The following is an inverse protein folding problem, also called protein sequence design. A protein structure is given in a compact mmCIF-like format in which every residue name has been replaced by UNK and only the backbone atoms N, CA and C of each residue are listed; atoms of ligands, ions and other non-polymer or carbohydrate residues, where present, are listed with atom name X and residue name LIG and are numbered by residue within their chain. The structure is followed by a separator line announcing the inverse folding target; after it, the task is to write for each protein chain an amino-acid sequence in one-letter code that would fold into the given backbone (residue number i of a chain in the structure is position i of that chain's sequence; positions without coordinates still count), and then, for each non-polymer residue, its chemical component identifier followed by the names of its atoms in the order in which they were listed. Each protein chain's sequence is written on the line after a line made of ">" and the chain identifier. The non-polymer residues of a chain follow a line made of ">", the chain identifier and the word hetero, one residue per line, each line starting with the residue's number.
data_IF_239069623459
#
_entry.id   IF_239069623459
#
_cell.length_a   1.000
_cell.length_b   1.000
_cell.length_c   1.000
_cell.angle_alpha   90.00
_cell.angle_beta   90.00
_cell.angle_gamma   90.00
#
_symmetry.space_group_name_H-M   'P 1'
#
loop_
_entity.id
_entity.type
_entity.pdbx_description
1 polymer ?
#
# COMPACT_ATOMS: atom_id res chain seq x y z
N UNK A 1 61.75 -45.76 -44.60
CA UNK A 1 62.84 -45.29 -43.58
C UNK A 1 61.97 -43.96 -43.63
N UNK A 2 61.12 -43.23 -42.49
CA UNK A 2 61.04 -42.37 -42.26
C UNK A 2 60.42 -40.70 -42.57
N UNK A 3 59.34 -40.70 -42.40
CA UNK A 3 58.73 -40.21 -41.08
C UNK A 3 57.68 -38.70 -41.48
N UNK A 4 56.62 -38.11 -40.96
CA UNK A 4 55.97 -36.93 -40.86
C UNK A 4 55.48 -36.38 -41.92
N UNK A 5 54.09 -37.45 -41.48
CA UNK A 5 52.61 -37.15 -41.47
C UNK A 5 52.80 -35.99 -40.49
N UNK A 6 51.24 -35.58 -40.10
CA UNK A 6 51.32 -35.26 -38.81
C UNK A 6 51.47 -33.74 -38.39
N UNK A 7 50.91 -32.19 -39.34
CA UNK A 7 50.44 -31.04 -37.96
C UNK A 7 50.22 -29.87 -38.90
N UNK A 8 48.76 -30.78 -40.11
CA UNK A 8 48.25 -28.73 -40.16
C UNK A 8 46.72 -29.37 -39.97
N UNK A 9 45.80 -29.46 -39.61
CA UNK A 9 44.69 -29.43 -38.42
C UNK A 9 44.20 -28.94 -37.46
N UNK A 10 45.28 -28.17 -36.58
CA UNK A 10 44.71 -27.81 -35.28
C UNK A 10 44.49 -26.56 -35.25
N UNK A 11 44.34 -25.39 -35.97
CA UNK A 11 44.19 -24.09 -36.12
C UNK A 11 42.57 -23.56 -35.99
N UNK A 12 41.77 -24.33 -37.19
CA UNK A 12 40.40 -23.94 -37.05
C UNK A 12 39.49 -24.07 -36.31
N UNK A 13 39.70 -25.04 -35.33
CA UNK A 13 38.92 -25.35 -34.20
C UNK A 13 38.65 -24.35 -32.86
N UNK A 14 39.42 -23.28 -32.71
CA UNK A 14 39.68 -22.37 -31.40
C UNK A 14 38.98 -21.08 -31.72
N UNK A 15 38.27 -21.03 -33.21
CA UNK A 15 37.79 -19.60 -33.60
C UNK A 15 36.39 -19.83 -33.45
N UNK A 16 36.01 -20.97 -33.76
CA UNK A 16 34.26 -21.73 -34.14
C UNK A 16 33.49 -21.05 -32.68
N UNK A 17 34.43 -21.61 -31.44
CA UNK A 17 33.93 -21.83 -29.73
C UNK A 17 33.57 -20.73 -29.06
N UNK A 18 34.67 -19.86 -29.58
CA UNK A 18 35.05 -18.30 -28.91
C UNK A 18 33.47 -17.10 -29.59
N UNK A 19 32.84 -17.39 -30.51
CA UNK A 19 32.10 -16.82 -30.93
C UNK A 19 30.38 -17.27 -30.10
N UNK A 20 29.91 -18.91 -30.15
CA UNK A 20 29.13 -19.36 -29.89
C UNK A 20 29.20 -18.68 -28.30
N UNK A 21 30.23 -18.96 -27.39
CA UNK A 21 30.28 -18.32 -26.22
C UNK A 21 29.77 -16.72 -25.97
N UNK A 22 30.76 -16.23 -26.65
CA UNK A 22 30.16 -15.06 -26.71
C UNK A 22 28.35 -14.49 -26.86
N UNK A 23 28.24 -14.69 -28.04
CA UNK A 23 26.76 -14.27 -28.05
C UNK A 23 26.01 -15.43 -27.20
N UNK A 24 26.11 -16.55 -26.61
CA UNK A 24 25.53 -16.99 -25.26
C UNK A 24 25.35 -16.04 -24.00
N UNK A 25 26.52 -15.49 -23.80
CA UNK A 25 26.66 -14.55 -22.40
C UNK A 25 25.62 -13.42 -22.59
N UNK A 26 25.86 -12.57 -24.06
CA UNK A 26 25.62 -11.86 -24.38
C UNK A 26 23.97 -11.55 -24.47
N UNK A 27 23.03 -13.31 -24.76
CA UNK A 27 21.90 -12.68 -24.91
C UNK A 27 21.20 -13.46 -23.39
N UNK A 28 22.32 -13.94 -22.82
CA UNK A 28 21.84 -13.87 -21.25
C UNK A 28 21.85 -12.58 -20.72
N UNK A 29 22.58 -12.00 -20.18
CA UNK A 29 22.73 -10.49 -20.05
C UNK A 29 21.66 -9.42 -20.70
N UNK A 30 21.40 -9.36 -21.57
CA UNK A 30 20.31 -8.62 -22.18
C UNK A 30 19.15 -9.26 -21.79
N UNK A 31 18.88 -10.43 -21.27
CA UNK A 31 17.88 -11.11 -20.79
C UNK A 31 17.75 -10.36 -19.40
N UNK A 32 18.51 -10.15 -18.56
CA UNK A 32 19.13 -9.95 -17.28
C UNK A 32 18.45 -8.40 -16.87
N UNK A 33 18.51 -7.56 -18.29
CA UNK A 33 17.89 -6.12 -18.23
C UNK A 33 16.19 -5.76 -18.34
N UNK A 34 16.02 -6.47 -18.92
CA UNK A 34 14.75 -6.55 -19.70
C UNK A 34 12.96 -6.56 -18.49
N UNK A 35 13.57 -7.26 -17.27
CA UNK A 35 12.75 -7.67 -16.07
C UNK A 35 12.93 -7.04 -15.14
N UNK A 36 12.65 -5.28 -15.08
CA UNK A 36 12.18 -4.57 -13.93
C UNK A 36 11.07 -3.94 -14.38
N UNK A 37 10.07 -4.39 -14.77
CA UNK A 37 8.27 -4.21 -14.98
C UNK A 37 8.14 -3.94 -13.63
N UNK A 38 8.67 -2.20 -13.03
CA UNK A 38 7.24 -2.04 -12.54
C UNK A 38 5.97 -2.42 -12.63
N UNK A 39 4.99 -3.19 -12.11
CA UNK A 39 3.95 -2.97 -11.75
C UNK A 39 3.43 -2.37 -10.79
N UNK A 40 3.04 -0.91 -11.76
CA UNK A 40 2.48 0.32 -10.51
C UNK A 40 1.12 -0.07 -10.71
N UNK A 41 0.65 -1.00 -9.26
CA UNK A 41 -0.70 -0.89 -8.63
C UNK A 41 -0.97 0.59 -8.41
N UNK A 42 -2.53 0.77 -9.10
CA UNK A 42 -2.98 1.77 -9.35
C UNK A 42 -3.15 2.67 -7.36
N UNK A 43 -2.26 3.02 -7.17
CA UNK A 43 -2.02 3.88 -5.63
C UNK A 43 -3.49 4.30 -5.36
N UNK A 44 -4.16 4.57 -5.99
CA UNK A 44 -5.64 5.33 -5.67
C UNK A 44 -6.15 4.75 -4.26
N UNK A 45 -6.18 5.15 -2.97
CA UNK A 45 -6.91 5.27 -1.97
C UNK A 45 -8.56 6.25 -1.53
N UNK A 46 -9.04 5.81 -0.88
CA UNK A 46 -10.54 6.50 -0.84
C UNK A 46 -10.39 6.25 0.60
N UNK A 47 -11.12 7.67 1.66
CA UNK A 47 -11.68 7.79 2.60
C UNK A 47 -12.96 6.74 2.63
N UNK A 48 -13.41 5.88 2.98
CA UNK A 48 -14.51 5.06 3.16
C UNK A 48 -15.02 5.27 4.62
N UNK A 49 -16.65 5.19 4.62
CA UNK A 49 -17.65 5.01 5.74
C UNK A 49 -18.68 3.80 5.51
N UNK A 50 -19.30 3.49 6.75
CA UNK A 50 -20.74 2.66 6.59
C UNK A 50 -21.89 3.36 6.12
N UNK A 51 -22.42 2.91 4.90
CA UNK A 51 -23.62 3.11 3.98
C UNK A 51 -24.53 3.61 4.12
N UNK A 52 -24.44 3.78 6.37
CA UNK A 52 -25.74 4.36 7.42
C UNK A 52 -24.96 6.00 7.42
N UNK A 53 -23.62 6.21 6.72
CA UNK A 53 -23.42 7.47 7.28
C UNK A 53 -24.03 8.51 6.09
N UNK A 54 -24.31 9.57 6.71
CA UNK A 54 -25.18 10.51 5.71
C UNK A 54 -24.46 11.46 4.73
N UNK A 55 -23.87 12.13 5.42
CA UNK A 55 -22.19 12.47 4.65
C UNK A 55 -21.62 12.03 3.85
N UNK A 56 -21.76 12.80 2.96
CA UNK A 56 -21.26 12.80 1.39
C UNK A 56 -20.49 13.27 1.00
N UNK A 57 -19.37 14.23 1.62
CA UNK A 57 -18.35 15.30 1.77
C UNK A 57 -17.66 15.73 3.23
N UNK A 58 -16.29 15.54 3.60
CA UNK A 58 -16.19 16.13 4.53
C UNK A 58 -15.10 16.97 4.49
N UNK A 59 -14.57 18.15 5.18
CA UNK A 59 -13.05 19.29 5.28
C UNK A 59 -12.48 18.21 5.67
N UNK A 60 -11.02 18.26 5.21
CA UNK A 60 -10.03 17.81 5.86
C UNK A 60 -9.41 18.21 7.05
N UNK A 61 -10.04 19.43 7.85
CA UNK A 61 -9.89 19.73 9.13
C UNK A 61 -10.50 18.26 10.04
N UNK A 62 -12.06 17.99 9.67
CA UNK A 62 -12.93 17.30 10.36
C UNK A 62 -12.72 16.15 9.84
N UNK A 63 -11.88 15.66 8.90
CA UNK A 63 -11.19 14.69 8.69
C UNK A 63 -9.93 14.27 9.74
N UNK A 64 -9.28 14.83 9.82
CA UNK A 64 -7.88 14.92 11.17
C UNK A 64 -8.56 15.13 12.14
N UNK A 65 -9.26 15.87 12.52
CA UNK A 65 -10.60 15.88 14.17
C UNK A 65 -10.83 14.51 14.53
N UNK A 66 -11.59 13.31 13.28
CA UNK A 66 -12.23 12.33 13.15
C UNK A 66 -10.78 11.10 13.64
N UNK A 67 -10.00 11.01 12.93
CA UNK A 67 -8.59 10.20 12.77
C UNK A 67 -8.20 10.61 14.14
N UNK A 68 -8.19 12.04 14.60
CA UNK A 68 -6.94 12.43 15.93
C UNK A 68 -8.43 12.12 17.32
N UNK A 69 -9.53 11.65 16.81
CA UNK A 69 -10.11 11.16 18.39
C UNK A 69 -10.66 12.20 19.00
N UNK A 70 -10.73 13.36 18.52
CA UNK A 70 -11.52 14.74 18.82
C UNK A 70 -12.88 15.45 18.62
N UNK A 71 -13.52 14.94 17.27
CA UNK A 71 -14.78 14.97 16.53
C UNK A 71 -15.35 13.16 17.07
N UNK A 72 -16.15 12.76 17.37
CA UNK A 72 -16.48 11.82 18.01
C UNK A 72 -17.88 11.38 17.77
N UNK A 73 -18.51 11.80 17.05
CA UNK A 73 -20.19 12.60 16.58
C UNK A 73 -20.46 12.65 15.42
N UNK A 74 -20.85 11.77 14.34
CA UNK A 74 -21.42 12.44 13.09
C UNK A 74 -22.61 13.57 13.24
N UNK A 75 -23.37 14.00 12.21
CA UNK A 75 -24.25 15.49 12.72
C UNK A 75 -25.57 15.09 13.38
N UNK A 76 -25.91 13.89 12.80
CA UNK A 76 -26.85 13.06 13.32
C UNK A 76 -27.13 12.60 14.71
N UNK A 77 -25.67 12.70 15.13
CA UNK A 77 -25.56 12.20 16.62
C UNK A 77 -24.86 10.82 16.86
N UNK A 78 -24.82 9.65 15.56
CA UNK A 78 -24.34 8.58 15.90
C UNK A 78 -22.86 8.89 16.13
N UNK A 79 -22.35 7.98 16.65
CA UNK A 79 -20.44 8.07 17.37
C UNK A 79 -20.27 7.08 15.83
N UNK A 80 -18.62 8.03 16.07
CA UNK A 80 -18.11 7.72 15.27
C UNK A 80 -17.30 6.59 15.40
N UNK A 81 -16.97 5.63 14.49
CA UNK A 81 -15.95 4.29 15.12
C UNK A 81 -14.62 4.54 13.83
N UNK A 82 -13.52 4.55 14.53
CA UNK A 82 -12.51 4.86 13.49
C UNK A 82 -12.07 3.59 13.46
N UNK A 83 -11.72 3.03 12.04
CA UNK A 83 -10.62 1.94 11.78
C UNK A 83 -9.66 2.21 11.24
N UNK A 84 -8.28 1.63 11.55
CA UNK A 84 -7.01 1.68 11.45
C UNK A 84 -6.02 0.94 10.86
N UNK A 85 -5.24 0.41 10.03
CA UNK A 85 -3.91 -0.41 9.90
C UNK A 85 -2.94 0.22 10.79
N UNK A 86 -2.19 -1.05 10.77
CA UNK A 86 -0.88 -0.74 11.64
C UNK A 86 0.26 0.38 11.00
N UNK A 87 1.20 0.90 11.65
CA UNK A 87 2.00 1.63 12.25
C UNK A 87 2.92 1.65 10.43
N UNK A 88 3.10 0.06 10.36
CA UNK A 88 4.16 -0.21 9.03
C UNK A 88 3.48 -0.19 7.99
N UNK A 89 1.87 -0.65 7.92
CA UNK A 89 1.12 -0.69 7.04
C UNK A 89 1.43 0.70 5.89
N UNK A 90 1.40 0.34 4.54
CA UNK A 90 1.49 1.48 3.59
C UNK A 90 0.34 2.25 3.21
N UNK A 91 -0.65 1.78 3.00
CA UNK A 91 -2.00 2.58 3.30
C UNK A 91 -1.96 3.72 4.31
N UNK A 92 -2.01 3.14 5.69
CA UNK A 92 -2.00 3.92 6.69
C UNK A 92 -0.65 5.07 6.40
N UNK A 93 1.01 4.62 6.25
CA UNK A 93 1.81 5.57 5.86
C UNK A 93 1.04 6.71 4.88
N UNK A 94 0.89 6.52 3.84
CA UNK A 94 -0.04 7.26 2.84
C UNK A 94 -0.93 8.41 3.17
N UNK A 95 -2.08 7.52 3.59
CA UNK A 95 -2.98 7.99 4.29
C UNK A 95 -3.02 9.29 5.71
N UNK A 96 -1.83 8.95 5.96
CA UNK A 96 -1.63 9.46 7.63
C UNK A 96 -0.61 10.88 6.90
N UNK A 97 0.24 10.78 6.09
CA UNK A 97 1.05 12.07 5.25
C UNK A 97 0.14 12.74 4.66
N UNK A 98 -0.59 11.87 3.55
CA UNK A 98 -0.80 13.12 2.79
C UNK A 98 -2.76 13.45 3.00
N UNK A 99 -3.40 12.92 3.96
CA UNK A 99 -4.87 13.08 3.70
C UNK A 99 -4.25 14.29 5.54
N UNK A 100 -4.07 13.47 6.46
CA UNK A 100 -3.98 13.73 7.74
C UNK A 100 -3.05 14.75 7.92
N UNK A 101 -1.91 14.70 7.27
CA UNK A 101 -0.52 15.93 7.32
C UNK A 101 0.42 15.34 8.70
N UNK A 102 0.30 14.33 8.99
CA UNK A 102 0.83 13.92 9.91
C UNK A 102 1.96 12.61 9.59
N UNK A 103 2.67 12.09 10.67
CA UNK A 103 3.34 11.18 10.32
C UNK A 103 2.53 9.78 11.29
N UNK A 104 2.42 8.51 10.79
CA UNK A 104 1.66 7.36 11.55
C UNK A 104 2.30 7.50 13.00
N UNK A 105 3.29 7.18 13.74
CA UNK A 105 3.91 7.32 15.20
C UNK A 105 3.38 9.12 15.77
N UNK A 106 3.31 10.21 15.04
CA UNK A 106 2.71 11.02 15.42
C UNK A 106 1.41 11.08 15.83
N UNK A 107 0.53 10.21 15.02
CA UNK A 107 -0.83 9.87 15.32
C UNK A 107 -1.15 9.29 15.89
N UNK A 108 -0.52 7.99 16.56
CA UNK A 108 -0.06 6.95 17.59
C UNK A 108 0.23 7.57 18.91
N UNK A 109 1.10 8.52 18.66
CA UNK A 109 1.68 9.41 20.20
C UNK A 109 0.45 10.48 20.88
N UNK A 110 -0.26 10.88 19.41
CA UNK A 110 -1.81 11.12 19.97
C UNK A 110 -2.70 10.76 20.96
N UNK A 111 -3.14 9.41 20.15
CA UNK A 111 -4.27 8.07 20.63
C UNK A 111 -3.49 7.82 22.07
N UNK A 112 -2.49 7.28 22.58
CA UNK A 112 -1.56 6.92 23.41
C UNK A 112 -2.17 8.00 24.66
N UNK A 113 -1.43 9.31 24.49
CA UNK A 113 -1.71 10.48 25.39
C UNK A 113 -3.22 10.09 25.79
N UNK A 114 -4.42 10.45 24.98
CA UNK A 114 -5.78 10.31 25.60
C UNK A 114 -5.96 8.89 25.95
N UNK A 115 -5.40 7.81 25.95
CA UNK A 115 -5.40 6.10 26.32
C UNK A 115 -5.03 6.41 28.08
N UNK A 116 -3.44 6.93 28.21
CA UNK A 116 -2.88 6.90 29.40
C UNK A 116 -3.24 8.68 30.36
N UNK A 117 -3.96 9.51 29.64
CA UNK A 117 -5.00 10.38 30.59
C UNK A 117 -6.26 9.95 31.14
N UNK A 118 -7.08 8.74 30.54
CA UNK A 118 -8.13 8.98 30.93
C UNK A 118 -8.88 9.30 30.03
N UNK A 119 -8.81 9.93 29.00
CA UNK A 119 -9.61 11.19 27.96
C UNK A 119 -10.50 11.02 26.99
N UNK A 120 -9.68 9.74 26.49
CA UNK A 120 -10.50 9.10 25.55
C UNK A 120 -9.93 7.61 25.02
N UNK A 121 -10.24 7.13 23.71
CA UNK A 121 -9.98 6.11 23.57
C UNK A 121 -9.32 5.97 22.23
N UNK A 122 -7.95 5.23 21.80
CA UNK A 122 -7.51 4.90 20.61
C UNK A 122 -8.59 4.34 19.33
N UNK A 123 -8.13 4.80 18.19
CA UNK A 123 -9.31 3.90 17.09
C UNK A 123 -8.95 2.36 17.15
N UNK A 124 -9.64 1.68 16.61
CA UNK A 124 -9.91 0.13 16.60
C UNK A 124 -8.83 -0.41 15.28
N UNK A 125 -7.30 -0.53 15.59
CA UNK A 125 -6.81 -1.50 14.63
C UNK A 125 -7.37 -2.98 14.30
N UNK A 126 -7.02 -2.95 12.78
CA UNK A 126 -7.36 -3.96 11.90
C UNK A 126 -6.14 -4.50 11.10
N UNK A 127 -5.82 -5.81 10.83
CA UNK A 127 -5.06 -6.32 10.43
C UNK A 127 -4.80 -6.41 8.90
N UNK A 128 -5.87 -6.58 7.66
CA UNK A 128 -5.76 -6.09 6.78
C UNK A 128 -6.94 -5.09 5.78
N UNK A 129 -6.85 -5.11 4.92
CA UNK A 129 -7.70 -4.49 3.90
C UNK A 129 -8.85 -4.95 3.70
N UNK A 130 -9.23 -6.27 3.71
CA UNK A 130 -10.33 -7.21 4.30
C UNK A 130 -11.44 -7.11 5.41
N UNK A 131 -10.69 -6.93 6.04
CA UNK A 131 -10.85 -6.73 8.10
C UNK A 131 -10.98 -5.19 7.68
N UNK A 132 -11.00 -4.77 7.57
CA UNK A 132 -10.68 -2.60 7.62
C UNK A 132 -12.22 -3.02 6.48
N UNK A 133 -12.84 -3.46 5.31
CA UNK A 133 -13.85 -3.46 4.69
C UNK A 133 -14.93 -4.28 5.11
N UNK A 134 -14.87 -5.05 5.79
CA UNK A 134 -15.66 -6.31 6.66
C UNK A 134 -16.21 -4.72 8.49
N UNK A 135 -15.37 -4.68 8.56
CA UNK A 135 -15.33 -3.97 9.66
C UNK A 135 -16.33 -2.62 9.27
N UNK A 136 -15.64 -1.56 8.84
CA UNK A 136 -16.61 -0.74 8.19
C UNK A 136 -18.21 -0.93 7.48
N UNK A 137 -18.38 -1.63 7.05
CA UNK A 137 -19.53 -2.24 6.09
C UNK A 137 -20.65 -2.79 7.49
N UNK A 138 -20.37 -3.71 8.54
CA UNK A 138 -21.04 -4.16 9.38
C UNK A 138 -20.97 -3.10 10.83
N UNK A 139 -20.40 -1.76 11.13
CA UNK A 139 -20.47 -1.15 11.83
C UNK A 139 -20.78 0.10 11.79
N UNK A 140 -22.01 0.63 12.43
CA UNK A 140 -22.98 1.85 12.24
C UNK A 140 -21.74 2.61 12.45
N UNK A 141 -21.84 3.86 11.78
CA UNK A 141 -21.25 5.05 12.16
C UNK A 141 -19.78 4.72 12.05
N UNK A 142 -19.18 4.33 10.92
CA UNK A 142 -17.78 3.83 10.48
C UNK A 142 -16.73 4.55 9.78
N UNK A 143 -15.68 4.78 9.54
CA UNK A 143 -15.04 5.10 9.16
C UNK A 143 -13.72 4.80 8.95
N UNK A 144 -12.96 4.73 8.03
CA UNK A 144 -11.35 4.11 7.38
C UNK A 144 -11.09 4.18 6.35
N UNK A 145 -10.10 3.75 5.85
CA UNK A 145 -9.78 4.17 4.31
C UNK A 145 -9.37 2.35 3.53
N UNK A 146 -9.15 2.67 2.17
CA UNK A 146 -9.28 1.52 1.76
C UNK A 146 -8.32 1.83 0.11
N UNK A 147 -7.70 1.04 -0.10
CA UNK A 147 -7.33 1.42 -1.57
C UNK A 147 -8.68 0.86 -2.42
N UNK A 148 -8.70 1.80 -3.68
CA UNK A 148 -9.70 1.84 -4.59
C UNK A 148 -10.16 0.87 -5.09
N UNK A 149 -9.14 -0.46 -5.46
CA UNK A 149 -9.36 -2.00 -5.34
C UNK A 149 -9.97 -2.82 -4.85
N UNK A 150 -10.24 -2.25 -3.50
CA UNK A 150 -10.75 -3.20 -2.68
C UNK A 150 -11.64 -3.06 -2.21
N UNK A 151 -12.55 -1.62 -2.57
CA UNK A 151 -14.01 -1.09 -2.26
C UNK A 151 -14.92 -1.73 -3.11
N UNK A 152 -16.29 -2.07 -2.34
CA UNK A 152 -16.93 -2.94 -2.94
C UNK A 152 -18.85 -1.96 -2.55
N UNK A 153 -19.58 -2.45 -3.16
CA UNK A 153 -21.19 -1.44 -2.66
C UNK A 153 -21.59 -1.88 -0.82
N UNK A 154 -20.59 -2.47 -0.62
CA UNK A 154 -20.71 -2.27 0.90
C UNK A 154 -20.17 -1.23 1.82
N UNK A 155 -19.74 -0.24 1.43
CA UNK A 155 -19.27 0.92 2.06
C UNK A 155 -19.68 2.23 0.84
N UNK A 156 -19.46 3.21 1.52
CA UNK A 156 -19.22 4.71 1.00
C UNK A 156 -18.49 5.09 0.47
N UNK A 157 -18.22 6.09 -0.14
CA UNK A 157 -17.14 7.08 -0.54
C UNK A 157 -17.23 8.15 0.33
N UNK A 158 -16.46 8.74 0.86
CA UNK A 158 -16.47 10.25 1.10
C UNK A 158 -15.47 11.54 0.35
N UNK A 159 -16.16 11.65 0.34
CA UNK A 159 -15.37 13.00 -0.90
C UNK A 159 -14.82 14.17 0.59
N UNK A 160 -13.13 14.09 -0.07
CA UNK A 160 -12.52 15.27 0.93
C UNK A 160 -12.07 16.56 0.33
N UNK A 161 -13.04 17.69 1.07
CA UNK A 161 -12.94 18.81 0.46
C UNK A 161 -12.07 20.00 1.46
#
# INVERSE_FOLDING_TARGET
>A
MNLFHFSLQAQFSRHCFLKTRACLCFALTLCLWVVAVEVRANDHYEIVTNPGVNEKTLSVNSLRSIFSMRLKTWSDGTKIRVFVLSDEDQLHQIVSKEKLNVFPYQLRSTWDRLVFSGTGQAPIKVNSSEEMLARIATTPGAIGYLWRANINENVNVLEIK
#
